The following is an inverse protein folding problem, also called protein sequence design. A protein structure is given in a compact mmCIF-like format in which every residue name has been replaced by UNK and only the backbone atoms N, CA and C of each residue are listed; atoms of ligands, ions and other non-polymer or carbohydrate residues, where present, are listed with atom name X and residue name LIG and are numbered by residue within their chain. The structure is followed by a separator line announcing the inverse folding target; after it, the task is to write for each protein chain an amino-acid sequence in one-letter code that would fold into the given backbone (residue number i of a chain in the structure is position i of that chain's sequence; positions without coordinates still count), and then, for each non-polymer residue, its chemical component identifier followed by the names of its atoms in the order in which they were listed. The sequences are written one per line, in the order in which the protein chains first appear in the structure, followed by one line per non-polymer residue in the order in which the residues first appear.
data_IF_693071734992
#
_entry.id   IF_693071734992
#
_cell.length_a   1.000
_cell.length_b   1.000
_cell.length_c   1.000
_cell.angle_alpha   90.00
_cell.angle_beta   90.00
_cell.angle_gamma   90.00
#
_symmetry.space_group_name_H-M   'P 1'
#
loop_
_entity.id
_entity.type
_entity.pdbx_description
1 polymer ?
#
# COMPACT_ATOMS: atom_id res chain seq x y z
N UNK A 1 1.65 -9.59 38.49
CA UNK A 1 1.10 -8.99 37.23
C UNK A 1 2.79 -8.35 36.43
N UNK A 2 3.51 -9.24 35.87
CA UNK A 2 4.62 -8.54 35.20
C UNK A 2 3.84 -7.83 33.82
N UNK A 3 4.39 -6.83 33.64
CA UNK A 3 4.21 -6.17 32.11
C UNK A 3 5.12 -7.04 31.03
N UNK A 4 4.55 -7.74 30.23
CA UNK A 4 5.35 -8.03 29.09
C UNK A 4 5.87 -7.38 28.51
N UNK A 5 7.22 -7.37 28.48
CA UNK A 5 7.95 -6.95 28.12
C UNK A 5 7.86 -6.71 26.08
N UNK A 6 8.09 -5.25 26.25
CA UNK A 6 7.61 -5.29 24.82
C UNK A 6 9.18 -5.71 24.05
N UNK A 7 8.94 -6.49 23.46
CA UNK A 7 10.09 -6.79 22.34
C UNK A 7 10.07 -5.71 21.07
N UNK A 8 10.88 -5.62 20.73
CA UNK A 8 10.91 -4.03 19.82
C UNK A 8 11.25 -4.73 18.63
N UNK A 9 10.08 -5.03 18.04
CA UNK A 9 9.52 -5.30 16.92
C UNK A 9 10.22 -4.47 15.73
N UNK A 10 10.77 -3.14 16.38
CA UNK A 10 11.72 -2.14 15.63
C UNK A 10 13.04 -2.96 15.05
N UNK A 11 14.05 -3.38 15.64
CA UNK A 11 15.31 -3.90 15.42
C UNK A 11 15.62 -4.18 14.32
N UNK A 12 14.94 -5.57 13.69
CA UNK A 12 15.10 -6.33 12.17
C UNK A 12 14.77 -5.27 10.97
N UNK A 13 13.18 -4.51 11.42
CA UNK A 13 12.99 -3.62 10.45
C UNK A 13 14.07 -2.79 10.17
N UNK A 14 14.69 -1.78 11.28
CA UNK A 14 15.38 -0.88 11.43
C UNK A 14 16.71 -1.80 10.43
N UNK A 15 17.16 -2.77 10.81
CA UNK A 15 18.67 -3.25 10.76
C UNK A 15 17.90 -3.54 9.17
N UNK A 16 17.05 -3.85 8.58
CA UNK A 16 16.55 -4.02 6.80
C UNK A 16 16.85 -2.41 6.23
N UNK A 17 15.91 -1.79 6.46
CA UNK A 17 15.70 -0.44 6.12
C UNK A 17 17.45 0.26 6.58
N UNK A 18 18.41 0.28 7.25
CA UNK A 18 19.30 0.36 7.84
C UNK A 18 20.59 0.30 6.32
N UNK A 19 20.62 -1.08 6.17
CA UNK A 19 21.40 -1.89 5.18
C UNK A 19 20.98 -1.18 3.61
N UNK A 20 19.68 -1.00 3.76
CA UNK A 20 18.96 -0.54 2.13
C UNK A 20 19.37 1.03 2.34
N UNK A 21 19.47 1.73 3.27
CA UNK A 21 19.40 3.03 3.26
C UNK A 21 21.43 3.28 3.29
N UNK A 22 21.93 2.34 3.80
CA UNK A 22 24.19 2.07 3.74
C UNK A 22 23.80 3.41 4.55
N UNK A 23 23.12 3.37 6.19
CA UNK A 23 23.53 4.36 7.43
C UNK A 23 23.52 2.74 8.48
N UNK A 24 23.74 3.61 9.65
CA UNK A 24 23.78 3.32 11.25
C UNK A 24 22.26 2.98 11.46
N UNK A 25 22.37 1.56 11.91
CA UNK A 25 20.94 1.17 12.55
C UNK A 25 20.68 2.24 13.90
N UNK A 26 21.33 3.13 14.56
CA UNK A 26 21.12 4.07 15.33
C UNK A 26 20.41 5.13 14.59
N UNK A 27 20.53 5.40 13.62
CA UNK A 27 19.36 6.57 12.55
C UNK A 27 18.63 6.39 12.29
N UNK A 28 18.24 5.07 12.77
CA UNK A 28 16.83 4.61 12.13
C UNK A 28 15.84 4.67 13.46
N UNK A 29 14.54 5.80 13.35
CA UNK A 29 13.37 6.32 14.55
C UNK A 29 12.54 5.61 13.52
N UNK A 30 11.51 5.21 14.29
CA UNK A 30 9.99 4.53 13.92
C UNK A 30 8.95 5.76 14.48
N UNK A 31 8.17 6.52 13.44
CA UNK A 31 7.22 6.93 13.99
C UNK A 31 5.53 6.74 14.48
N UNK A 32 5.53 6.87 15.36
CA UNK A 32 4.03 6.16 15.89
C UNK A 32 2.83 6.94 15.17
N UNK A 33 2.96 7.97 14.93
CA UNK A 33 1.98 9.33 14.08
C UNK A 33 1.61 8.40 13.10
N UNK A 34 2.58 8.49 11.92
CA UNK A 34 2.74 7.98 10.68
C UNK A 34 2.64 6.63 10.72
N UNK A 35 3.09 5.54 11.70
CA UNK A 35 3.36 4.38 11.18
C UNK A 35 4.04 3.72 10.21
N UNK A 36 5.39 4.31 10.13
CA UNK A 36 6.39 3.94 9.64
C UNK A 36 7.33 4.50 10.17
N UNK A 37 8.63 4.03 9.28
CA UNK A 37 10.35 4.23 9.97
C UNK A 37 10.60 5.79 9.32
N UNK A 38 11.63 6.45 10.02
CA UNK A 38 12.29 7.29 9.11
C UNK A 38 13.98 7.35 9.54
N UNK A 39 14.78 7.98 8.82
CA UNK A 39 16.19 8.71 9.16
C UNK A 39 16.57 9.53 10.27
N UNK A 40 16.87 9.60 11.19
CA UNK A 40 16.87 10.72 12.33
C UNK A 40 18.21 12.06 11.88
N UNK A 41 18.66 11.58 11.35
CA UNK A 41 19.38 12.93 10.18
C UNK A 41 18.77 13.91 9.59
N UNK A 42 17.87 13.56 9.53
CA UNK A 42 16.80 14.47 8.70
C UNK A 42 16.09 15.68 9.55
N UNK A 43 17.14 16.31 10.60
CA UNK A 43 16.74 17.20 11.28
C UNK A 43 17.17 18.74 10.91
N UNK A 44 16.59 19.36 10.94
CA UNK A 44 16.85 21.25 10.29
C UNK A 44 16.56 21.56 8.79
N UNK A 45 14.89 20.90 8.27
CA UNK A 45 14.19 22.09 7.56
C UNK A 45 13.18 21.57 7.43
N UNK A 46 12.36 21.79 9.02
CA UNK A 46 10.89 21.98 9.13
C UNK A 46 10.75 23.63 8.84
N UNK A 47 11.20 23.97 7.21
CA UNK A 47 10.73 25.09 7.08
C UNK A 47 9.22 24.56 6.45
N UNK A 48 8.29 25.20 7.19
CA UNK A 48 6.80 24.73 6.69
C UNK A 48 6.67 23.36 6.80
N UNK A 49 6.48 22.07 7.54
CA UNK A 49 5.78 21.24 7.78
C UNK A 49 5.80 20.07 6.80
N UNK A 50 6.78 19.96 6.01
CA UNK A 50 7.27 18.44 5.12
C UNK A 50 8.13 17.80 5.88
N UNK A 51 7.41 17.26 6.05
CA UNK A 51 8.85 15.27 6.30
C UNK A 51 9.10 14.93 5.50
N UNK A 52 10.11 15.10 4.74
CA UNK A 52 10.85 14.76 3.30
C UNK A 52 10.61 13.33 3.16
N UNK A 53 10.78 12.24 3.71
CA UNK A 53 10.85 10.96 3.83
C UNK A 53 10.52 9.99 4.52
N UNK A 54 9.55 9.72 4.54
CA UNK A 54 9.16 7.81 5.15
C UNK A 54 9.45 7.05 4.84
N UNK A 55 9.15 5.69 5.29
CA UNK A 55 9.36 3.84 4.85
C UNK A 55 8.18 3.09 5.37
N UNK A 56 7.78 2.43 4.61
CA UNK A 56 7.20 1.54 5.30
C UNK A 56 7.89 0.30 4.94
N UNK A 57 7.91 -0.65 6.39
CA UNK A 57 8.70 -1.72 6.22
C UNK A 57 8.16 -2.88 6.62
N UNK A 58 7.84 -3.93 5.42
CA UNK A 58 6.61 -4.64 5.70
C UNK A 58 7.35 -5.85 5.36
N UNK A 59 6.49 -7.07 6.02
CA UNK A 59 6.80 -8.35 5.96
C UNK A 59 5.64 -8.76 5.13
N UNK A 60 6.11 -10.23 3.69
CA UNK A 60 5.20 -9.56 2.95
C UNK A 60 3.61 -10.42 2.84
N UNK A 61 2.98 -11.13 4.33
CA UNK A 61 1.77 -10.62 4.08
C UNK A 61 1.34 -8.92 4.54
N UNK A 62 2.09 -8.43 5.67
CA UNK A 62 1.88 -7.34 5.96
C UNK A 62 1.43 -6.05 4.30
N UNK A 63 2.21 -6.30 3.74
CA UNK A 63 2.03 -5.52 2.39
C UNK A 63 0.58 -6.13 1.57
N UNK A 64 0.02 -6.66 2.04
CA UNK A 64 -0.95 -7.57 1.03
C UNK A 64 -2.29 -6.92 2.10
N UNK A 65 -2.25 -6.66 3.72
CA UNK A 65 -3.34 -5.63 4.22
C UNK A 65 -3.26 -4.20 3.76
N UNK A 66 -1.88 -3.77 4.26
CA UNK A 66 -1.50 -2.35 3.92
C UNK A 66 -2.31 -1.63 2.69
N UNK A 67 -1.76 -2.88 1.62
CA UNK A 67 -2.78 -2.80 0.19
C UNK A 67 -4.75 -2.87 0.34
N UNK A 68 -4.65 -3.51 0.82
CA UNK A 68 -6.39 -3.98 1.04
C UNK A 68 -7.29 -2.64 1.55
N UNK A 69 -6.34 -2.32 2.45
CA UNK A 69 -6.38 -1.23 3.27
C UNK A 69 -6.50 0.21 2.52
N UNK A 70 -6.04 0.13 1.81
CA UNK A 70 -5.08 1.08 1.21
C UNK A 70 -6.32 1.31 -0.22
N UNK A 71 -6.92 0.49 -0.75
CA UNK A 71 -8.23 -0.13 -1.41
C UNK A 71 -9.65 0.50 -0.85
N UNK A 72 -9.80 -0.09 0.16
CA UNK A 72 -10.69 0.17 0.90
C UNK A 72 -10.54 1.57 0.96
N UNK A 73 -9.73 2.50 1.22
CA UNK A 73 -9.76 4.29 1.90
C UNK A 73 -9.73 4.88 0.23
N UNK A 74 -9.41 4.12 -1.01
CA UNK A 74 -9.16 5.28 -2.30
C UNK A 74 -9.25 3.97 -3.87
N UNK A 75 -10.31 3.16 -3.66
CA UNK A 75 -10.49 2.90 -4.72
C UNK A 75 -11.11 3.79 -5.52
N UNK A 76 -11.87 4.16 -5.57
CA UNK A 76 -12.29 5.95 -6.43
C UNK A 76 -11.56 6.29 -7.48
N UNK A 77 -9.90 6.63 -7.03
CA UNK A 77 -8.66 7.07 -7.77
C UNK A 77 -8.54 6.45 -8.58
N UNK A 78 -9.24 4.88 -8.80
CA UNK A 78 -8.13 3.58 -9.52
C UNK A 78 -9.34 3.73 -10.72
N UNK A 79 -8.84 3.06 -12.14
CA UNK A 79 -9.67 2.55 -13.01
C UNK A 79 -9.32 1.63 -13.28
N UNK A 80 -10.43 0.44 -13.50
CA UNK A 80 -10.17 -1.10 -13.81
C UNK A 80 -10.73 -1.15 -15.41
N UNK A 81 -10.12 -2.24 -16.26
CA UNK A 81 -10.65 -2.71 -17.25
C UNK A 81 -12.14 -3.76 -17.07
N UNK A 82 -13.15 -3.55 -17.56
CA UNK A 82 -14.28 -4.81 -17.36
C UNK A 82 -13.70 -6.75 -17.63
N UNK A 83 -12.35 -6.30 -18.40
CA UNK A 83 -12.32 -7.97 -18.33
C UNK A 83 -11.39 -8.38 -17.20
N UNK A 84 -10.25 -7.06 -16.60
CA UNK A 84 -10.22 -7.08 -15.14
C UNK A 84 -11.04 -7.44 -14.23
N UNK A 85 -12.07 -6.70 -13.85
CA UNK A 85 -13.19 -6.68 -13.00
C UNK A 85 -13.75 -8.48 -13.33
N UNK A 86 -14.62 -8.70 -14.24
CA UNK A 86 -14.85 -9.96 -14.98
C UNK A 86 -13.67 -11.39 -13.99
N UNK A 87 -12.72 -11.50 -14.76
CA UNK A 87 -11.75 -12.25 -14.40
C UNK A 87 -11.58 -12.19 -12.67
N UNK A 88 -11.36 -10.88 -11.86
CA UNK A 88 -11.56 -11.00 -10.71
C UNK A 88 -12.61 -11.30 -9.72
N UNK A 89 -13.21 -11.00 -10.04
CA UNK A 89 -14.71 -11.35 -9.24
C UNK A 89 -15.64 -12.58 -9.64
N UNK A 90 -15.35 -13.09 -10.87
CA UNK A 90 -16.26 -14.14 -11.65
C UNK A 90 -17.38 -13.81 -12.19
N UNK A 91 -18.16 -12.55 -12.08
CA UNK A 91 -18.89 -11.79 -12.49
C UNK A 91 -18.74 -12.01 -14.25
N UNK A 92 -19.82 -11.90 -14.72
CA UNK A 92 -20.29 -12.01 -15.87
C UNK A 92 -20.33 -10.78 -16.56
N UNK A 93 -19.70 -10.45 -17.87
CA UNK A 93 -19.76 -9.40 -18.42
C UNK A 93 -20.59 -7.99 -18.52
N UNK A 94 -21.85 -9.03 -18.07
CA UNK A 94 -22.84 -8.06 -18.24
C UNK A 94 -23.06 -7.01 -16.70
N UNK A 95 -23.15 -8.29 -16.00
CA UNK A 95 -23.00 -8.08 -14.45
C UNK A 95 -21.70 -6.75 -14.32
N UNK A 96 -20.55 -7.04 -14.11
CA UNK A 96 -19.76 -5.94 -14.45
C UNK A 96 -20.10 -4.39 -15.22
N UNK A 97 -20.47 -4.76 -16.12
CA UNK A 97 -21.17 -3.27 -16.70
C UNK A 97 -22.12 -2.65 -15.99
N UNK A 98 -22.77 -3.49 -15.51
CA UNK A 98 -24.36 -2.61 -14.67
C UNK A 98 -23.57 -2.34 -13.38
N UNK A 99 -22.48 -2.69 -12.67
CA UNK A 99 -21.84 -1.92 -11.49
C UNK A 99 -22.01 -0.48 -12.26
N UNK A 100 -22.50 0.51 -11.08
CA UNK A 100 -22.55 1.72 -11.80
C UNK A 100 -21.90 2.44 -11.07
N UNK A 101 -21.00 3.19 -12.49
CA UNK A 101 -19.76 4.16 -12.50
C UNK A 101 -19.83 5.24 -12.24
N UNK A 102 -18.75 6.18 -12.21
CA UNK A 102 -18.75 7.56 -11.52
C UNK A 102 -18.53 8.25 -12.91
N UNK A 103 -19.60 8.65 -13.42
CA UNK A 103 -19.27 9.72 -14.92
C UNK A 103 -18.20 10.25 -14.92
N UNK A 104 -16.90 10.25 -15.42
CA UNK A 104 -15.69 11.00 -15.28
C UNK A 104 -14.77 10.35 -16.01
N UNK A 105 -13.93 11.37 -17.18
CA UNK A 105 -13.74 11.51 -18.32
C UNK A 105 -13.09 10.16 -18.84
N UNK A 106 -13.25 8.94 -19.44
CA UNK A 106 -12.33 8.03 -19.78
C UNK A 106 -10.46 7.88 -19.84
N UNK A 107 -10.26 7.43 -19.53
CA UNK A 107 -8.88 6.84 -19.33
C UNK A 107 -8.75 5.95 -20.16
N UNK A 108 -7.65 5.84 -21.64
CA UNK A 108 -7.94 5.38 -22.83
C UNK A 108 -8.18 3.66 -22.74
N UNK A 109 -8.00 3.06 -21.63
CA UNK A 109 -8.03 1.57 -21.66
C UNK A 109 -8.79 1.40 -20.19
N UNK A 110 -9.64 2.10 -19.36
CA UNK A 110 -10.03 2.14 -18.20
C UNK A 110 -11.40 2.83 -17.86
N UNK A 111 -12.59 2.02 -16.66
CA UNK A 111 -13.43 3.06 -16.55
C UNK A 111 -13.66 2.86 -14.65
N UNK A 112 -13.96 4.51 -14.70
CA UNK A 112 -14.25 4.96 -12.94
C UNK A 112 -15.34 4.36 -12.49
N UNK A 113 -14.81 3.58 -11.49
CA UNK A 113 -16.35 2.94 -10.90
C UNK A 113 -16.68 3.52 -9.32
N UNK A 114 -18.09 3.88 -8.82
CA UNK A 114 -18.32 4.14 -7.78
C UNK A 114 -17.83 3.01 -6.50
N UNK A 115 -17.58 3.61 -5.77
CA UNK A 115 -16.61 2.99 -4.67
C UNK A 115 -17.46 1.81 -3.95
N UNK A 116 -18.45 2.21 -2.91
CA UNK A 116 -19.80 1.14 -2.26
C UNK A 116 -20.08 0.59 -2.95
N UNK A 117 -20.14 0.28 -4.43
CA UNK A 117 -20.67 -0.80 -5.12
C UNK A 117 -19.45 -1.96 -5.56
N UNK A 118 -18.57 -1.48 -6.19
CA UNK A 118 -17.23 -2.05 -6.56
C UNK A 118 -16.98 -2.72 -5.27
N UNK A 119 -16.64 -1.89 -4.12
CA UNK A 119 -16.07 -2.54 -3.27
C UNK A 119 -17.13 -3.90 -2.68
N UNK A 120 -18.21 -3.72 -2.56
CA UNK A 120 -19.95 -4.77 -2.18
C UNK A 120 -19.45 -5.48 -3.28
N UNK A 121 -19.26 -5.73 -4.40
CA UNK A 121 -19.19 -6.55 -5.62
C UNK A 121 -17.74 -7.21 -5.29
N UNK A 122 -16.28 -6.63 -4.94
CA UNK A 122 -15.44 -7.32 -4.63
C UNK A 122 -15.59 -8.41 -3.53
N UNK A 123 -16.39 -7.62 -2.51
CA UNK A 123 -16.69 -8.33 -0.63
C UNK A 123 -17.25 -9.76 -1.29
N UNK A 124 -18.24 -9.35 -2.23
CA UNK A 124 -19.40 -10.86 -2.25
C UNK A 124 -18.69 -11.64 -3.42
N UNK A 125 -17.59 -11.48 -3.92
CA UNK A 125 -16.59 -12.63 -4.91
C UNK A 125 -15.14 -13.18 -4.22
N UNK A 126 -14.25 -12.36 -4.50
CA UNK A 126 -12.80 -13.28 -4.10
C UNK A 126 -12.64 -12.45 -2.62
N UNK A 127 -13.06 -11.18 -1.93
CA UNK A 127 -12.48 -10.67 -0.91
C UNK A 127 -11.34 -9.30 -1.20
N UNK A 128 -11.34 -8.43 -0.29
CA UNK A 128 -10.59 -6.99 -0.85
C UNK A 128 -8.85 -7.93 -0.44
N UNK A 129 -8.52 -8.67 0.22
CA UNK A 129 -7.27 -9.29 0.21
C UNK A 129 -6.48 -9.82 -1.18
N UNK A 130 -7.09 -11.01 -1.73
CA UNK A 130 -7.33 -11.70 -2.55
C UNK A 130 -6.87 -10.35 -4.04
N UNK A 131 -8.38 -9.98 -4.24
CA UNK A 131 -8.29 -9.18 -5.04
C UNK A 131 -6.95 -8.11 -4.77
N UNK A 132 -6.61 -7.34 -3.81
CA UNK A 132 -5.07 -6.75 -3.52
C UNK A 132 -4.21 -7.26 -4.14
N UNK A 133 -3.72 -8.41 -4.02
CA UNK A 133 -2.77 -9.52 -4.33
C UNK A 133 -2.64 -9.51 -5.49
N UNK A 134 -3.97 -9.24 -6.50
CA UNK A 134 -3.93 -9.70 -8.30
C UNK A 134 -3.60 -8.62 -8.72
N UNK A 135 -4.14 -7.67 -7.99
CA UNK A 135 -3.98 -5.89 -8.68
C UNK A 135 -2.02 -5.63 -8.22
N UNK A 136 -1.69 -6.10 -7.41
CA UNK A 136 -0.13 -6.13 -6.90
C UNK A 136 0.57 -7.09 -8.14
N UNK A 137 0.24 -8.48 -8.12
CA UNK A 137 0.75 -9.02 -9.37
C UNK A 137 0.67 -8.60 -10.73
N UNK A 138 0.34 -7.55 -11.15
CA UNK A 138 -0.49 -6.99 -12.53
C UNK A 138 0.75 -5.56 -11.88
N UNK A 139 0.55 -4.48 -11.40
CA UNK A 139 1.56 -3.33 -11.85
C UNK A 139 2.34 -3.47 -10.61
N UNK A 140 2.90 -4.44 -9.49
CA UNK A 140 3.42 -4.34 -8.15
C UNK A 140 2.95 -3.93 -6.99
N UNK A 141 3.33 -4.52 -5.83
CA UNK A 141 3.28 -3.40 -4.62
C UNK A 141 3.40 -1.98 -4.54
N UNK A 142 4.79 -1.44 -5.27
CA UNK A 142 4.97 -0.27 -4.95
C UNK A 142 4.14 0.64 -5.72
N UNK A 143 3.73 0.24 -6.83
CA UNK A 143 2.81 1.28 -7.49
C UNK A 143 1.89 1.69 -6.50
N UNK A 144 1.61 1.18 -5.71
CA UNK A 144 -0.03 1.34 -4.90
C UNK A 144 0.63 2.05 -3.13
N UNK A 145 1.51 1.46 -3.00
CA UNK A 145 2.43 1.94 -1.77
C UNK A 145 4.03 2.58 -1.65
N UNK A 146 4.35 2.98 -2.73
CA UNK A 146 5.13 3.66 -2.63
C UNK A 146 4.75 5.29 -3.68
N UNK A 147 4.54 6.32 -2.99
CA UNK A 147 3.24 7.14 -3.55
C UNK A 147 4.71 8.00 -4.50
N UNK A 148 6.40 7.71 -4.59
CA UNK A 148 7.01 8.39 -5.20
C UNK A 148 7.97 7.76 -6.17
N UNK A 149 8.30 6.99 -6.39
CA UNK A 149 8.90 5.94 -7.06
C UNK A 149 8.04 4.69 -7.84
N UNK A 150 7.08 4.99 -6.96
CA UNK A 150 6.47 3.43 -7.46
C UNK A 150 7.22 1.72 -6.81
N UNK A 151 8.36 2.09 -6.42
CA UNK A 151 9.60 1.06 -6.25
C UNK A 151 9.35 0.04 -5.06
N UNK A 152 9.44 -0.89 -5.23
CA UNK A 152 9.69 -2.21 -4.15
C UNK A 152 11.33 -2.55 -4.19
N UNK A 153 11.39 -2.60 -2.51
CA UNK A 153 12.64 -2.75 -2.39
C UNK A 153 13.02 -3.88 -1.68
N UNK A 154 13.76 -4.84 -1.48
CA UNK A 154 13.72 -6.06 -0.75
C UNK A 154 15.23 -6.29 -0.08
N UNK A 155 14.91 -6.65 1.37
CA UNK A 155 16.43 -6.31 2.02
C UNK A 155 16.10 -7.31 3.75
N UNK A 156 16.72 -8.08 3.99
CA UNK A 156 16.40 -8.88 4.88
C UNK A 156 14.95 -9.71 5.21
N UNK A 157 14.75 -10.25 4.11
CA UNK A 157 13.04 -10.53 4.02
C UNK A 157 11.76 -9.40 4.37
N UNK A 158 12.20 -8.30 4.40
CA UNK A 158 11.14 -7.15 4.19
C UNK A 158 10.99 -6.41 3.08
N UNK A 159 10.04 -5.86 2.67
CA UNK A 159 9.53 -5.34 1.45
C UNK A 159 9.82 -3.75 2.27
N UNK A 160 10.20 -2.59 1.40
CA UNK A 160 10.67 -1.50 1.33
C UNK A 160 9.84 -0.44 0.61
N UNK A 161 9.34 0.57 0.93
CA UNK A 161 8.74 1.48 0.40
C UNK A 161 8.65 2.83 0.97
N UNK A 162 9.24 3.76 -0.25
CA UNK A 162 9.16 5.28 0.32
C UNK A 162 7.85 5.61 0.79
N UNK A 163 7.51 6.58 1.66
CA UNK A 163 6.58 6.75 2.40
C UNK A 163 6.19 8.58 3.29
N UNK A 164 5.04 8.57 3.06
CA UNK A 164 4.62 10.08 3.71
C UNK A 164 4.10 10.13 4.74
#
# INVERSE_FOLDING_TARGET
MELAQAYPITSLRSEALAAHLVCDIDEIGYDHGFDCFRRSYFESSIVDGVCEMGFLVLLPEERKYRLARYLDSNISGLSFTYAFLHTMTGLTMDQVKNIPHTTGVKNQTGYDFNDVQLLDAIGKSCGLIEFAETLAMTNGYGHYLDPYDNAEHKEGGYFIYRYY
#
